data_IF_570422918341
#
_entry.id   IF_570422918341
#
_cell.length_a   1.000
_cell.length_b   1.000
_cell.length_c   1.000
_cell.angle_alpha   90.00
_cell.angle_beta   90.00
_cell.angle_gamma   90.00
#
_symmetry.space_group_name_H-M   'P 1'
#
loop_
_entity.id
_entity.type
_entity.pdbx_description
1 polymer ?
#
# COMPACT_ATOMS: atom_id res chain seq x y z
N UNK A 1 -1.95 18.93 -1.18
CA UNK A 1 -1.07 17.53 -1.79
C UNK A 1 -1.52 16.36 -1.67
N UNK A 2 -2.87 16.55 -2.60
CA UNK A 2 -3.14 14.84 -3.42
C UNK A 2 -2.40 13.85 -3.60
N UNK A 3 -2.33 13.18 -2.99
CA UNK A 3 -1.29 11.79 -2.83
C UNK A 3 -1.54 11.56 -4.08
N UNK A 4 -1.05 11.11 -5.24
CA UNK A 4 -0.77 10.61 -5.91
C UNK A 4 0.37 9.02 -6.32
N UNK A 5 -0.29 8.45 -5.51
CA UNK A 5 0.65 7.36 -4.89
C UNK A 5 0.53 5.44 -4.83
N UNK A 6 -1.19 5.80 -5.46
CA UNK A 6 -1.91 5.09 -6.04
C UNK A 6 -1.17 4.02 -7.19
N UNK A 7 -0.92 5.27 -8.18
CA UNK A 7 -0.10 4.47 -9.37
C UNK A 7 1.47 3.58 -9.27
N UNK A 8 2.09 4.02 -8.35
CA UNK A 8 3.29 3.53 -7.33
C UNK A 8 3.28 2.27 -7.82
N UNK A 9 2.60 1.48 -6.47
CA UNK A 9 2.56 0.16 -6.23
C UNK A 9 2.11 -0.97 -7.38
N UNK A 10 1.31 -0.72 -8.40
CA UNK A 10 1.23 -1.53 -9.23
C UNK A 10 2.10 -1.39 -9.94
N UNK A 11 2.73 -0.59 -10.71
CA UNK A 11 3.92 -0.68 -11.79
C UNK A 11 4.74 -1.37 -10.92
N UNK A 12 5.46 -0.90 -9.46
CA UNK A 12 6.53 -1.98 -8.62
C UNK A 12 6.21 -3.04 -8.85
N UNK A 13 5.04 -3.46 -8.70
CA UNK A 13 4.95 -4.99 -8.89
C UNK A 13 4.91 -5.88 -10.12
N UNK A 14 4.56 -4.82 -11.47
CA UNK A 14 4.73 -4.97 -12.49
C UNK A 14 6.09 -5.41 -12.98
N UNK A 15 7.21 -4.19 -12.54
CA UNK A 15 8.52 -4.24 -12.97
C UNK A 15 9.31 -5.20 -12.47
N UNK A 16 8.52 -5.92 -11.20
CA UNK A 16 9.29 -7.05 -10.25
C UNK A 16 9.03 -8.10 -10.81
N UNK A 17 7.69 -8.37 -11.43
CA UNK A 17 7.37 -9.93 -11.74
C UNK A 17 8.04 -9.62 -13.24
N UNK A 18 8.55 -8.88 -14.36
CA UNK A 18 8.94 -8.76 -15.54
C UNK A 18 10.34 -8.52 -15.28
N UNK A 19 10.76 -8.30 -14.35
CA UNK A 19 12.13 -8.69 -14.11
C UNK A 19 12.93 -9.48 -13.63
N UNK A 20 11.99 -10.47 -12.84
CA UNK A 20 12.15 -11.52 -12.06
C UNK A 20 11.25 -12.93 -12.52
N UNK A 21 10.36 -12.68 -12.57
CA UNK A 21 9.46 -13.85 -13.28
C UNK A 21 8.59 -14.23 -11.93
N UNK A 22 8.47 -15.33 -12.40
CA UNK A 22 7.91 -15.93 -11.11
C UNK A 22 8.38 -16.21 -9.55
N UNK A 23 9.77 -16.08 -9.74
CA UNK A 23 11.03 -15.76 -8.49
C UNK A 23 10.48 -14.60 -7.60
N UNK A 24 10.44 -13.31 -8.56
CA UNK A 24 9.73 -12.26 -7.66
C UNK A 24 8.62 -12.09 -7.58
N UNK A 25 7.98 -13.05 -7.50
CA UNK A 25 6.47 -12.99 -6.97
C UNK A 25 6.00 -12.76 -5.28
N UNK A 26 6.92 -13.53 -4.32
CA UNK A 26 7.10 -13.45 -2.93
C UNK A 26 7.19 -11.67 -2.80
N UNK A 27 7.85 -11.02 -3.16
CA UNK A 27 7.71 -9.76 -2.81
C UNK A 27 7.04 -8.97 -3.61
N UNK A 28 6.30 -9.30 -4.73
CA UNK A 28 5.31 -7.93 -4.75
C UNK A 28 4.07 -8.85 -4.65
N UNK A 29 3.98 -9.80 -3.99
CA UNK A 29 2.84 -9.96 -3.29
C UNK A 29 2.58 -9.31 -1.84
N UNK A 30 3.81 -9.15 -0.94
CA UNK A 30 4.41 -9.06 0.34
C UNK A 30 4.20 -7.21 0.34
N UNK A 31 4.69 -6.44 -0.94
CA UNK A 31 4.25 -5.15 -1.55
C UNK A 31 2.74 -4.94 -1.56
N UNK A 32 1.91 -5.98 -1.76
CA UNK A 32 0.54 -5.82 -1.88
C UNK A 32 0.29 -5.74 -1.14
N UNK A 33 0.16 -7.07 0.37
CA UNK A 33 -0.18 -7.11 1.21
C UNK A 33 -0.04 -5.78 2.54
N UNK A 34 1.21 -5.10 2.17
CA UNK A 34 1.84 -3.99 2.88
C UNK A 34 0.69 -2.91 2.60
N UNK A 35 0.34 -2.47 1.36
CA UNK A 35 -0.54 -1.61 0.46
C UNK A 35 -2.36 -2.26 1.07
N UNK A 36 -2.89 -3.05 1.21
CA UNK A 36 -3.92 -3.65 1.80
C UNK A 36 -3.61 -2.91 3.34
N UNK A 37 -2.55 -3.04 4.25
CA UNK A 37 -2.72 -3.32 5.23
C UNK A 37 -2.77 -1.61 6.10
N UNK A 38 -2.11 -0.95 5.15
CA UNK A 38 -2.56 0.65 5.16
C UNK A 38 -4.34 1.01 4.88
N UNK A 39 -4.61 0.58 4.02
CA UNK A 39 -5.65 0.68 3.95
C UNK A 39 -6.97 0.60 4.85
N UNK A 40 -6.41 -1.35 5.55
CA UNK A 40 -7.18 -1.67 6.74
C UNK A 40 -7.07 -0.69 8.24
N UNK A 41 -5.78 -0.70 7.98
CA UNK A 41 -5.42 0.59 9.26
C UNK A 41 -5.95 1.36 9.52
N UNK A 42 -6.05 2.61 8.16
CA UNK A 42 -6.53 3.86 7.92
C UNK A 42 -8.38 3.47 7.90
N UNK A 43 -8.97 2.60 8.03
CA UNK A 43 -10.02 2.12 8.43
C UNK A 43 -10.63 1.92 9.85
N UNK A 44 -9.35 1.10 10.23
CA UNK A 44 -9.33 0.67 11.93
C UNK A 44 -9.47 2.32 12.49
N UNK A 45 -8.53 2.94 12.31
CA UNK A 45 -8.07 3.82 12.87
C UNK A 45 -9.31 5.46 12.85
N UNK A 46 -9.91 4.97 11.11
CA UNK A 46 -10.54 6.00 11.72
C UNK A 46 -10.10 7.64 10.56
N UNK A 47 -9.16 7.45 10.33
CA UNK A 47 -7.80 8.34 9.71
C UNK A 47 -6.68 7.82 9.22
N UNK A 48 -6.82 8.65 7.80
CA UNK A 48 -5.20 8.41 7.19
C UNK A 48 -3.83 8.41 7.91
N UNK A 49 -2.84 7.58 7.01
CA UNK A 49 -1.68 7.77 7.93
C UNK A 49 -1.39 9.22 7.72
N UNK A 50 -0.80 9.66 9.14
CA UNK A 50 -0.36 10.96 9.63
C UNK A 50 -1.94 12.08 9.44
N UNK A 51 -3.10 11.52 9.83
CA UNK A 51 -4.04 12.60 9.68
C UNK A 51 -4.17 12.77 10.98
N UNK A 52 -4.21 14.23 11.39
CA UNK A 52 -5.04 15.00 12.63
C UNK A 52 -6.59 14.84 12.64
N UNK A 53 -7.18 13.64 12.89
CA UNK A 53 -8.45 14.08 12.99
C UNK A 53 -9.61 14.15 14.46
N UNK A 54 -10.24 13.95 14.53
CA UNK A 54 -10.97 14.20 16.08
C UNK A 54 -12.02 12.81 15.98
N UNK A 55 -12.36 12.10 15.21
CA UNK A 55 -12.53 10.84 14.99
C UNK A 55 -11.60 9.86 15.00
N UNK A 56 -10.48 10.24 15.35
CA UNK A 56 -9.26 8.88 15.29
C UNK A 56 -9.61 8.25 16.29
N UNK A 57 -9.50 6.52 15.77
CA UNK A 57 -9.38 5.85 17.20
C UNK A 57 -8.04 5.29 17.75
N UNK A 58 -7.46 5.03 18.61
CA UNK A 58 -6.92 4.13 19.33
C UNK A 58 -5.75 5.47 19.65
#
# INVERSE_FOLDING_TARGET
>A
MTQYKEDTVIRTVLEIINENGLEGIGEAVSILINEAMKVESSSALNARPWERTEDRAG
#
